data_IF_295812145792
#
_entry.id   IF_295812145792
#
_cell.length_a   1.000
_cell.length_b   1.000
_cell.length_c   1.000
_cell.angle_alpha   90.00
_cell.angle_beta   90.00
_cell.angle_gamma   90.00
#
_symmetry.space_group_name_H-M   'P 1'
#
loop_
_entity.id
_entity.type
_entity.pdbx_description
1 polymer ?
#
# COMPACT_ATOMS: atom_id res chain seq x y z
N UNK A 1 -13.68 20.43 19.04
CA UNK A 1 -12.58 19.44 18.40
C UNK A 1 -11.53 18.45 19.48
N UNK A 2 -11.92 17.61 19.47
CA UNK A 2 -10.55 16.71 20.23
C UNK A 2 -9.41 15.85 19.78
N UNK A 3 -8.18 16.34 20.22
CA UNK A 3 -7.19 15.70 19.98
C UNK A 3 -7.11 14.81 18.93
N UNK A 4 -7.80 13.53 19.25
CA UNK A 4 -8.18 12.49 18.39
C UNK A 4 -8.77 12.75 17.09
N UNK A 5 -9.90 14.44 17.27
CA UNK A 5 -10.06 14.61 15.53
C UNK A 5 -9.60 14.73 15.27
N UNK A 6 -8.37 15.80 15.72
CA UNK A 6 -7.75 16.44 14.37
C UNK A 6 -6.84 15.40 13.61
N UNK A 7 -6.05 14.30 14.45
CA UNK A 7 -5.39 13.17 14.27
C UNK A 7 -5.82 12.43 13.44
N UNK A 8 -7.14 11.73 13.36
CA UNK A 8 -8.17 10.74 12.19
C UNK A 8 -8.48 12.11 10.93
N UNK A 9 -8.78 12.61 11.33
CA UNK A 9 -8.67 13.82 10.10
C UNK A 9 -7.30 14.10 9.51
N UNK A 10 -6.23 14.29 9.55
CA UNK A 10 -5.35 14.24 9.19
C UNK A 10 -4.49 13.34 8.81
N UNK A 11 -4.93 11.32 9.38
CA UNK A 11 -4.82 10.34 8.44
C UNK A 11 -5.84 10.43 7.12
N UNK A 12 -7.15 10.97 7.77
CA UNK A 12 -7.99 10.56 6.72
C UNK A 12 -7.65 11.73 5.50
N UNK A 13 -7.13 12.94 5.38
CA UNK A 13 -6.97 13.50 4.76
C UNK A 13 -5.45 12.56 3.74
N UNK A 14 -4.46 12.06 4.56
CA UNK A 14 -3.60 11.62 3.58
C UNK A 14 -3.69 10.17 2.88
N UNK A 15 -4.78 9.54 3.15
CA UNK A 15 -5.12 8.56 2.89
C UNK A 15 -5.97 8.75 1.78
N UNK A 16 -6.93 9.70 1.99
CA UNK A 16 -7.85 10.21 0.63
C UNK A 16 -7.19 10.67 -0.41
N UNK A 17 -6.30 11.74 -0.45
CA UNK A 17 -4.79 12.24 -1.16
C UNK A 17 -4.32 10.86 -2.08
N UNK A 18 -3.74 9.45 -1.55
CA UNK A 18 -3.14 8.78 -1.92
C UNK A 18 -4.31 8.05 -2.97
N UNK A 19 -5.60 8.14 -2.38
CA UNK A 19 -6.73 7.16 -3.25
C UNK A 19 -6.82 8.24 -4.20
N UNK A 20 -6.66 9.03 -3.92
CA UNK A 20 -7.23 10.12 -5.48
C UNK A 20 -6.29 10.05 -6.37
N UNK A 21 -5.48 10.08 -5.91
CA UNK A 21 -3.71 10.21 -6.93
C UNK A 21 -4.02 8.48 -7.93
N UNK A 22 -4.15 7.61 -7.16
CA UNK A 22 -4.15 5.82 -7.70
C UNK A 22 -5.34 5.79 -8.65
N UNK A 23 -6.79 6.49 -8.24
CA UNK A 23 -8.01 7.01 -8.98
C UNK A 23 -7.97 7.73 -10.43
N UNK A 24 -6.85 8.60 -10.23
CA UNK A 24 -6.96 9.61 -11.41
C UNK A 24 -5.69 8.98 -12.42
N UNK A 25 -4.33 8.17 -11.62
CA UNK A 25 -3.84 7.34 -12.48
C UNK A 25 -4.55 6.28 -13.28
N UNK A 26 -5.62 5.42 -12.98
CA UNK A 26 -6.43 4.66 -13.41
C UNK A 26 -7.62 5.52 -14.44
N UNK A 27 -8.18 6.26 -14.22
CA UNK A 27 -8.84 7.68 -14.66
C UNK A 27 -7.99 7.21 -16.16
N UNK A 28 -6.68 8.38 -16.03
CA UNK A 28 -6.27 8.06 -17.73
C UNK A 28 -5.54 7.34 -18.09
N UNK A 29 -5.64 6.07 -17.41
CA UNK A 29 -5.42 4.94 -18.56
C UNK A 29 -6.85 4.51 -19.10
N UNK A 30 -7.80 4.48 -18.22
CA UNK A 30 -8.95 4.22 -19.32
C UNK A 30 -9.64 5.77 -20.32
N UNK A 31 -8.95 6.52 -20.08
CA UNK A 31 -9.85 7.40 -21.23
C UNK A 31 -9.87 6.68 -22.44
N UNK A 32 -10.46 7.54 -23.51
CA UNK A 32 -10.57 6.47 -24.71
C UNK A 32 -9.41 7.22 -25.87
N UNK A 33 -8.65 8.49 -25.42
CA UNK A 33 -7.74 8.99 -26.57
C UNK A 33 -6.12 8.53 -26.63
N UNK A 34 -6.20 7.46 -25.70
CA UNK A 34 -5.24 6.78 -25.21
C UNK A 34 -5.72 4.95 -25.80
N UNK A 35 -4.12 4.51 -26.13
CA UNK A 35 -4.06 2.74 -26.50
C UNK A 35 -3.32 2.55 -25.51
N UNK A 36 -4.15 1.30 -24.26
CA UNK A 36 -2.71 0.80 -23.28
C UNK A 36 -3.41 -0.87 -24.03
N UNK A 37 -1.90 -1.16 -23.47
CA UNK A 37 -1.77 -2.67 -23.30
C UNK A 37 -1.81 -3.26 -22.07
N UNK A 38 -3.02 -3.42 -21.33
CA UNK A 38 -3.50 -4.28 -20.59
C UNK A 38 -2.65 -5.05 -19.66
N UNK A 39 -2.49 -5.11 -18.89
CA UNK A 39 -1.36 -6.09 -17.91
C UNK A 39 -2.31 -6.78 -16.91
N UNK A 40 -2.65 -7.69 -16.20
CA UNK A 40 -3.10 -7.53 -15.14
C UNK A 40 -2.31 -8.01 -13.50
N UNK A 41 -1.17 -7.76 -14.02
CA UNK A 41 -0.24 -7.61 -12.30
C UNK A 41 -0.14 -6.24 -11.80
N UNK A 42 0.17 -4.99 -12.58
CA UNK A 42 0.16 -3.68 -12.17
C UNK A 42 -1.38 -3.44 -11.85
N UNK A 43 -2.59 -3.74 -12.50
CA UNK A 43 -3.84 -3.72 -11.78
C UNK A 43 -4.23 -4.21 -10.70
N UNK A 44 -3.86 -6.39 -10.45
CA UNK A 44 -3.69 -6.54 -9.35
C UNK A 44 -2.75 -5.74 -8.37
N UNK A 45 -1.92 -5.17 -8.82
CA UNK A 45 -1.16 -4.26 -7.38
C UNK A 45 -2.12 -3.46 -6.85
N UNK A 46 -2.91 -2.45 -7.89
CA UNK A 46 -3.39 -1.49 -7.87
C UNK A 46 -4.65 -1.39 -6.62
N UNK A 47 -5.25 -2.96 -6.90
CA UNK A 47 -6.62 -3.55 -6.06
C UNK A 47 -5.61 -3.68 -4.53
N UNK A 48 -4.20 -4.42 -4.84
CA UNK A 48 -4.41 -4.64 -3.63
C UNK A 48 -3.36 -3.75 -2.71
N UNK A 49 -3.18 -2.79 -3.28
CA UNK A 49 -3.15 -1.04 -2.21
C UNK A 49 -4.20 -0.70 -1.75
N UNK A 50 -5.24 -0.66 -2.58
CA UNK A 50 -6.53 0.01 -2.24
C UNK A 50 -7.35 -1.09 -0.85
N UNK A 51 -7.10 -2.57 -0.90
CA UNK A 51 -6.78 -2.99 0.68
C UNK A 51 -6.11 -2.99 1.77
N UNK A 52 -4.82 -2.48 1.17
CA UNK A 52 -4.00 -2.11 2.22
C UNK A 52 -4.64 -0.61 2.88
N UNK A 53 -4.65 0.06 2.32
CA UNK A 53 -5.34 1.74 2.48
C UNK A 53 -6.50 1.37 3.47
N UNK A 54 -7.71 0.27 3.45
CA UNK A 54 -8.64 -0.14 4.09
C UNK A 54 -8.37 -0.67 5.05
N UNK A 55 -7.15 -1.21 5.45
CA UNK A 55 -6.88 -2.08 6.37
C UNK A 55 -5.89 -1.65 7.49
N UNK A 56 -5.77 -0.65 6.64
CA UNK A 56 -4.12 0.15 7.73
C UNK A 56 -5.27 1.64 8.40
N UNK A 57 -6.41 2.17 7.54
CA UNK A 57 -7.08 3.15 7.92
C UNK A 57 -8.23 2.98 9.15
N UNK A 58 -8.37 1.52 9.26
CA UNK A 58 -9.13 0.89 9.87
C UNK A 58 -8.04 0.24 11.15
N UNK A 59 -6.59 0.12 11.42
CA UNK A 59 -6.31 -0.27 11.83
C UNK A 59 -5.84 0.74 12.89
N UNK A 60 -5.51 1.97 11.97
CA UNK A 60 -5.21 3.43 12.79
C UNK A 60 -6.37 3.71 13.32
N UNK A 61 -7.41 3.83 13.19
CA UNK A 61 -8.83 4.32 13.70
C UNK A 61 -8.99 3.62 15.05
N UNK A 62 -8.42 2.43 15.32
CA UNK A 62 -8.26 1.82 17.02
C UNK A 62 -7.41 2.03 17.26
N UNK A 63 -6.06 2.18 16.92
CA UNK A 63 -5.07 2.13 17.43
C UNK A 63 -4.68 3.74 18.08
N UNK A 64 -5.21 4.68 17.48
CA UNK A 64 -5.83 6.29 17.79
C UNK A 64 -6.64 6.29 18.74
N UNK A 65 -7.75 5.13 19.66
CA UNK A 65 -8.49 5.79 20.34
C UNK A 65 -7.85 5.73 21.86
N UNK A 66 -6.33 4.97 21.76
CA UNK A 66 -5.74 5.03 22.79
C UNK A 66 -4.54 6.28 23.39
N UNK A 67 -4.48 7.29 24.72
CA UNK A 67 -4.48 8.74 24.45
C UNK A 67 -2.90 8.50 24.04
N UNK A 68 -2.24 7.32 24.61
CA UNK A 68 -0.58 7.44 24.05
C UNK A 68 -0.52 7.74 22.36
N UNK A 69 -1.14 7.62 22.12
CA UNK A 69 -1.08 7.99 20.30
C UNK A 69 -0.76 9.70 20.26
N UNK A 70 -1.65 10.47 21.36
CA UNK A 70 -1.79 11.97 21.04
C UNK A 70 -0.79 12.98 20.94
N UNK A 71 0.15 11.81 21.28
CA UNK A 71 1.57 13.02 21.76
C UNK A 71 2.73 12.92 20.60
N UNK A 72 2.87 13.75 19.86
CA UNK A 72 3.74 14.04 18.41
C UNK A 72 5.20 13.00 18.20
N UNK A 73 5.40 12.74 19.55
CA UNK A 73 6.47 11.63 18.97
C UNK A 73 6.48 9.95 19.11
N UNK A 74 5.19 9.49 19.21
CA UNK A 74 4.39 8.59 19.68
C UNK A 74 3.11 8.30 18.15
N UNK A 75 2.60 9.50 18.23
CA UNK A 75 2.08 9.74 16.23
C UNK A 75 3.00 9.52 15.43
N UNK A 76 4.45 9.72 15.53
CA UNK A 76 5.40 9.64 14.32
C UNK A 76 4.82 8.95 13.29
N UNK A 77 5.31 7.61 13.95
CA UNK A 77 5.01 5.88 13.30
C UNK A 77 3.89 6.32 12.60
N UNK A 78 2.80 6.61 13.06
CA UNK A 78 1.65 6.36 12.35
C UNK A 78 1.57 7.66 11.21
N UNK A 79 2.09 8.67 11.30
CA UNK A 79 2.29 9.42 9.83
C UNK A 79 3.30 9.21 9.29
N UNK A 80 4.31 8.55 9.20
CA UNK A 80 5.36 7.94 8.69
C UNK A 80 4.73 6.89 7.67
N UNK A 81 3.81 5.71 8.66
CA UNK A 81 3.13 4.93 7.59
C UNK A 81 2.34 4.98 6.56
N UNK A 82 1.66 6.29 7.48
CA UNK A 82 0.71 6.85 6.36
C UNK A 82 1.09 7.46 4.53
N UNK A 83 2.47 8.14 5.29
CA UNK A 83 2.99 8.87 4.41
C UNK A 83 3.36 8.14 3.33
N UNK A 84 3.91 6.43 3.69
CA UNK A 84 4.59 5.35 3.18
C UNK A 84 3.33 4.72 2.00
N UNK A 85 2.30 4.84 2.86
CA UNK A 85 1.23 4.67 2.32
C UNK A 85 0.17 5.32 0.97
N UNK A 86 0.64 6.45 1.39
CA UNK A 86 0.36 7.43 0.08
C UNK A 86 1.41 7.33 -1.41
N UNK A 87 2.70 7.02 -0.88
CA UNK A 87 3.68 7.00 -2.21
C UNK A 87 3.11 5.54 -2.61
N UNK A 88 2.86 4.37 -2.14
CA UNK A 88 2.27 2.72 -2.40
C UNK A 88 1.44 3.23 -3.29
N UNK A 89 0.57 4.20 -2.96
CA UNK A 89 -0.62 4.46 -4.17
C UNK A 89 -0.25 5.06 -5.12
N UNK A 90 0.97 6.15 -5.16
CA UNK A 90 1.29 6.96 -6.49
C UNK A 90 1.94 6.42 -6.99
N UNK A 91 2.72 5.12 -6.64
CA UNK A 91 3.39 4.34 -7.44
C UNK A 91 2.79 3.06 -8.12
N UNK A 92 1.74 2.63 -7.77
CA UNK A 92 1.34 1.65 -7.97
C UNK A 92 0.57 1.63 -9.65
N UNK A 93 0.23 2.95 -10.26
CA UNK A 93 0.20 2.63 -11.65
C UNK A 93 1.13 3.77 -12.26
N UNK A 94 1.17 3.72 -13.44
CA UNK A 94 1.82 4.69 -14.67
C UNK A 94 1.73 6.12 -14.50
N UNK A 95 1.98 7.44 -14.29
CA UNK A 95 1.38 8.21 -14.56
C UNK A 95 1.70 8.48 -16.30
N UNK A 96 0.27 8.63 -17.15
CA UNK A 96 0.34 8.47 -18.63
C UNK A 96 0.79 9.51 -19.40
N UNK A 97 0.22 10.89 -18.57
CA UNK A 97 1.38 12.09 -19.17
C UNK A 97 2.92 11.83 -19.47
N UNK A 98 3.31 10.95 -18.88
CA UNK A 98 4.74 11.28 -19.22
C UNK A 98 5.70 10.77 -20.39
N UNK A 99 6.10 11.37 -20.57
CA UNK A 99 6.95 11.40 -22.72
C UNK A 99 8.08 10.57 -22.90
N UNK A 100 8.71 11.03 -21.68
CA UNK A 100 10.14 10.62 -21.64
C UNK A 100 10.46 9.55 -21.49
N UNK A 101 9.57 8.27 -21.22
CA UNK A 101 9.56 6.99 -20.36
C UNK A 101 9.42 5.87 -21.48
N UNK A 102 9.95 4.63 -21.43
CA UNK A 102 10.06 3.48 -21.86
C UNK A 102 8.97 2.25 -22.34
N UNK A 103 8.03 2.82 -21.57
CA UNK A 103 6.50 2.23 -21.33
C UNK A 103 5.50 2.60 -21.98
N UNK A 104 5.94 4.82 -22.68
CA UNK A 104 5.06 4.85 -23.76
C UNK A 104 5.89 5.34 -25.00
N UNK A 105 4.81 4.66 -26.27
CA UNK A 105 5.06 5.08 -27.30
C UNK A 105 4.26 5.72 -28.13
N UNK A 106 4.91 6.23 -28.80
CA UNK A 106 4.19 7.18 -30.12
C UNK A 106 3.97 6.71 -31.12
N UNK A 107 3.36 6.34 -32.21
CA UNK A 107 3.18 6.01 -33.58
C UNK A 107 3.50 7.30 -34.40
N UNK A 108 3.25 7.04 -35.62
CA UNK A 108 3.61 7.93 -36.72
C UNK A 108 2.73 8.72 -36.79
N UNK A 109 0.99 8.83 -36.00
CA UNK A 109 0.02 9.38 -36.07
C UNK A 109 -0.34 10.55 -34.91
N UNK A 110 0.70 9.76 -33.85
CA UNK A 110 0.65 10.52 -32.76
C UNK A 110 -0.15 10.19 -31.75
N UNK A 111 -0.35 9.06 -31.65
CA UNK A 111 -1.43 8.13 -31.10
C UNK A 111 -0.35 7.84 -29.94
N UNK A 112 -0.49 8.26 -28.75
CA UNK A 112 0.51 7.33 -27.46
C UNK A 112 -0.25 5.97 -26.90
N UNK A 113 0.19 4.88 -27.00
CA UNK A 113 0.28 3.69 -26.49
C UNK A 113 1.18 3.58 -24.92
N UNK A 114 0.43 3.17 -23.55
CA UNK A 114 0.71 3.02 -22.63
C UNK A 114 0.68 1.66 -22.48
N UNK A 115 2.66 1.03 -22.12
CA UNK A 115 2.50 -0.87 -21.91
C UNK A 115 2.72 -0.83 -20.62
N UNK A 116 1.30 -1.90 -19.93
CA UNK A 116 1.49 -1.56 -18.77
C UNK A 116 2.69 -2.73 -18.18
N UNK A 117 2.89 -3.52 -19.07
CA UNK A 117 4.03 -4.82 -18.68
C UNK A 117 5.54 -4.52 -19.05
N UNK A 118 5.65 -3.56 -19.76
CA UNK A 118 7.00 -3.35 -19.90
C UNK A 118 7.10 -1.81 -18.40
N UNK A 119 6.04 -1.04 -18.21
CA UNK A 119 5.99 -0.76 -16.97
C UNK A 119 6.45 -1.06 -15.54
N UNK A 120 5.36 -2.09 -15.36
CA UNK A 120 5.70 -2.87 -14.09
C UNK A 120 6.92 -3.69 -14.08
N UNK A 121 7.26 -4.04 -15.42
CA UNK A 121 8.68 -4.86 -14.92
C UNK A 121 10.04 -4.18 -15.30
N UNK A 122 9.95 -2.87 -15.58
CA UNK A 122 10.47 -1.74 -15.41
C UNK A 122 12.06 -1.76 -14.14
N UNK A 123 12.89 -1.43 -13.99
CA UNK A 123 14.12 -1.66 -13.04
C UNK A 123 13.01 -0.31 -11.78
N UNK A 124 13.04 0.78 -12.33
CA UNK A 124 13.07 2.30 -11.63
C UNK A 124 11.57 1.74 -10.81
N UNK A 125 10.16 1.35 -11.46
CA UNK A 125 8.97 0.59 -10.86
C UNK A 125 9.40 -0.24 -9.99
N UNK A 126 10.16 -1.13 -10.19
CA UNK A 126 10.15 -2.48 -9.47
C UNK A 126 10.75 -1.85 -7.72
N UNK A 127 11.72 -1.53 -7.80
CA UNK A 127 12.55 -0.64 -6.71
C UNK A 127 11.70 0.37 -6.05
N UNK A 128 11.78 1.15 -6.86
CA UNK A 128 10.42 2.30 -6.10
C UNK A 128 9.00 1.35 -5.49
N UNK A 129 7.89 1.14 -6.21
CA UNK A 129 7.14 0.73 -5.69
C UNK A 129 7.37 -0.26 -4.49
N UNK A 130 8.00 -1.29 -4.41
CA UNK A 130 8.25 -2.52 -4.11
C UNK A 130 9.15 -2.31 -2.90
N UNK A 131 10.43 -1.38 -2.64
CA UNK A 131 10.69 -0.96 -1.97
C UNK A 131 9.57 0.08 -1.12
N UNK A 132 8.91 1.16 -1.63
CA UNK A 132 7.68 1.85 -0.55
C UNK A 132 7.26 0.76 0.07
N UNK A 133 6.77 -0.34 -0.62
CA UNK A 133 5.77 -1.43 0.05
C UNK A 133 6.89 -2.27 0.92
N UNK A 134 8.31 -2.75 0.86
CA UNK A 134 8.44 -3.59 2.32
C UNK A 134 9.03 -1.89 3.15
N UNK A 135 8.77 -0.40 3.02
CA UNK A 135 9.02 0.13 4.03
C UNK A 135 7.95 0.71 4.47
N UNK A 136 6.31 0.62 3.77
CA UNK A 136 5.41 0.59 4.26
C UNK A 136 5.20 -0.45 5.10
N UNK A 137 5.31 -1.96 5.02
CA UNK A 137 5.12 -2.99 5.78
C UNK A 137 5.82 -3.16 6.94
N UNK A 138 7.19 -2.63 7.01
CA UNK A 138 7.97 -2.47 8.20
C UNK A 138 7.44 -1.71 9.15
N UNK A 139 7.49 0.06 9.04
CA UNK A 139 6.85 0.75 10.08
C UNK A 139 4.99 0.04 10.20
N UNK A 140 4.41 -0.09 9.66
CA UNK A 140 3.08 -0.63 9.59
C UNK A 140 3.38 -1.63 10.85
N UNK A 141 4.25 -2.76 10.78
CA UNK A 141 4.49 -4.26 11.58
C UNK A 141 4.95 -3.14 13.10
N UNK A 142 5.87 -2.35 12.61
CA UNK A 142 6.32 -1.05 13.60
C UNK A 142 5.35 -0.64 14.67
N UNK A 143 4.65 -0.21 14.05
CA UNK A 143 3.26 0.92 14.71
C UNK A 143 2.59 0.37 14.95
N UNK A 144 1.91 -1.10 14.92
CA UNK A 144 0.79 -2.05 15.53
C UNK A 144 1.64 -3.09 16.39
N UNK A 145 3.32 -3.04 16.59
CA UNK A 145 3.77 -3.58 17.87
C UNK A 145 3.90 -2.68 18.98
N UNK A 146 4.25 -1.52 18.19
CA UNK A 146 4.86 -0.61 19.58
C UNK A 146 3.16 -0.03 19.98
N UNK A 147 2.00 0.02 19.46
CA UNK A 147 1.00 -0.25 20.38
C UNK A 147 0.75 -1.22 21.15
N UNK A 148 0.81 -2.23 20.85
CA UNK A 148 0.63 -3.73 21.77
C UNK A 148 1.69 -3.47 23.11
N UNK A 149 3.17 -2.70 23.14
CA UNK A 149 3.76 -2.88 24.28
C UNK A 149 3.45 -1.58 25.13
N UNK A 150 2.54 -0.02 24.50
CA UNK A 150 1.98 0.64 25.54
C UNK A 150 0.85 0.13 26.35
N UNK A 151 -0.08 -0.99 25.79
CA UNK A 151 -1.43 -1.70 26.59
C UNK A 151 -1.01 -2.38 27.42
N UNK A 152 0.67 -3.03 27.66
CA UNK A 152 0.73 -3.98 29.03
C UNK A 152 1.74 -5.07 28.79
N UNK A 153 2.01 -5.30 30.32
CA UNK A 153 3.57 -6.39 30.29
C UNK A 153 3.89 -8.09 29.22
N UNK A 154 2.41 -8.23 28.86
CA UNK A 154 3.07 -9.76 27.88
C UNK A 154 3.15 -9.09 26.40
N UNK A 155 3.33 -7.67 26.04
CA UNK A 155 3.42 -7.64 24.99
C UNK A 155 4.86 -7.79 24.28
N UNK A 156 5.92 -7.86 24.68
CA UNK A 156 7.74 -7.47 24.51
C UNK A 156 7.21 -9.66 23.22
N UNK A 157 7.30 -10.85 23.99
CA UNK A 157 6.88 -12.07 23.24
C UNK A 157 5.99 -11.84 22.57
N UNK A 158 5.00 -11.09 22.34
CA UNK A 158 4.19 -11.56 21.17
C UNK A 158 4.36 -10.64 20.28
N UNK A 159 4.81 -9.75 20.58
CA UNK A 159 5.03 -8.44 19.55
C UNK A 159 6.38 -8.90 18.84
N UNK A 160 7.80 -9.48 19.68
CA UNK A 160 8.99 -10.62 18.39
C UNK A 160 7.90 -11.04 17.77
N UNK A 161 7.04 -12.53 18.39
CA UNK A 161 6.07 -13.37 17.45
C UNK A 161 5.73 -12.83 16.33
N UNK A 162 4.75 -11.94 16.58
CA UNK A 162 3.69 -11.22 16.02
C UNK A 162 4.55 -10.48 14.83
N UNK A 163 5.63 -10.29 14.14
CA UNK A 163 6.78 -9.46 13.94
C UNK A 163 7.15 -10.81 12.61
N UNK A 164 7.62 -11.71 13.28
CA UNK A 164 8.60 -12.68 12.42
C UNK A 164 6.95 -13.38 11.90
N UNK A 165 6.34 -13.31 12.40
CA UNK A 165 4.73 -13.83 11.19
C UNK A 165 4.38 -12.66 10.35
N UNK A 166 4.94 -11.76 10.58
CA UNK A 166 4.42 -10.73 9.41
C UNK A 166 5.87 -10.69 8.44
N UNK A 167 6.59 -10.96 9.01
CA UNK A 167 8.01 -10.62 8.10
C UNK A 167 7.39 -11.09 6.82
N UNK A 168 6.81 -12.33 6.48
CA UNK A 168 7.04 -12.96 5.04
C UNK A 168 5.67 -12.36 4.60
N UNK A 169 4.79 -11.96 4.90
CA UNK A 169 3.09 -11.00 4.24
C UNK A 169 3.70 -10.27 3.47
N UNK A 170 4.58 -9.27 3.25
CA UNK A 170 4.62 -8.12 2.59
C UNK A 170 6.34 -7.83 2.00
N UNK A 171 6.97 -7.62 3.49
CA UNK A 171 8.27 -7.11 3.76
C UNK A 171 9.25 -8.20 2.54
N UNK A 172 9.47 -9.60 2.67
CA UNK A 172 10.09 -10.65 1.90
C UNK A 172 9.14 -10.62 0.71
N UNK A 173 7.82 -10.39 0.23
CA UNK A 173 7.44 -10.89 -1.23
C UNK A 173 8.08 -9.74 -1.64
N UNK A 174 8.00 -8.19 -0.96
CA UNK A 174 8.48 -7.46 -1.85
C UNK A 174 9.68 -7.48 -2.37
N UNK A 175 10.59 -7.47 -1.44
CA UNK A 175 12.53 -7.68 -1.51
C UNK A 175 12.91 -8.64 -2.55
N UNK A 176 11.95 -9.91 -2.80
CA UNK A 176 11.81 -10.86 -4.03
C UNK A 176 11.52 -10.34 -5.12
N UNK A 177 10.53 -9.40 -5.10
CA UNK A 177 9.82 -8.88 -6.12
C UNK A 177 10.74 -7.60 -6.89
N UNK A 178 11.03 -7.07 -5.98
CA UNK A 178 12.57 -6.22 -6.67
C UNK A 178 13.65 -6.86 -6.94
N UNK A 179 13.83 -8.30 -6.47
CA UNK A 179 15.12 -8.93 -7.44
C UNK A 179 14.67 -9.59 -8.53
N UNK A 180 13.73 -10.13 -8.07
CA UNK A 180 13.45 -11.06 -9.95
C UNK A 180 12.43 -10.16 -11.02
N UNK A 181 12.74 -10.77 -12.53
CA UNK A 181 11.95 -10.56 -13.30
C UNK A 181 10.98 -11.78 -13.58
N UNK A 182 11.00 -12.78 -12.80
CA UNK A 182 10.32 -13.98 -13.98
C UNK A 182 8.98 -13.68 -13.78
N UNK A 183 7.97 -13.61 -14.63
CA UNK A 183 6.75 -12.99 -14.50
C UNK A 183 5.86 -14.39 -13.42
N UNK A 184 6.15 -15.47 -13.52
CA UNK A 184 5.79 -16.47 -12.61
C UNK A 184 5.80 -16.26 -11.24
N UNK A 185 7.15 -15.66 -10.90
CA UNK A 185 7.14 -15.45 -9.55
C UNK A 185 6.55 -13.93 -8.85
N UNK A 186 6.44 -13.27 -9.93
CA UNK A 186 5.05 -12.07 -9.64
C UNK A 186 4.32 -12.54 -9.84
N UNK A 187 3.90 -13.10 -10.40
CA UNK A 187 2.20 -13.28 -10.34
C UNK A 187 1.80 -14.67 -8.81
N UNK A 188 2.46 -15.64 -8.44
CA UNK A 188 2.72 -16.10 -7.43
C UNK A 188 2.74 -15.68 -6.16
N UNK A 189 3.12 -14.26 -6.10
CA UNK A 189 3.42 -13.31 -4.82
C UNK A 189 2.28 -12.67 -4.70
N UNK A 190 1.76 -12.33 -5.65
CA UNK A 190 0.81 -11.03 -6.26
C UNK A 190 -0.53 -11.97 -5.94
N UNK A 191 -0.91 -12.94 -6.04
CA UNK A 191 -2.00 -13.84 -5.82
C UNK A 191 -2.10 -14.38 -4.06
N UNK A 192 -0.43 -14.62 -3.66
CA UNK A 192 -0.30 -14.48 -1.99
C UNK A 192 -0.59 -13.12 -1.37
N UNK A 193 0.09 -12.22 -1.73
CA UNK A 193 -0.27 -10.84 -1.19
C UNK A 193 -1.77 -10.72 -1.10
N UNK A 194 -2.76 -10.94 -2.23
CA UNK A 194 -4.20 -10.69 -2.49
C UNK A 194 -5.05 -11.52 -1.45
N UNK A 195 -4.64 -12.40 -1.09
CA UNK A 195 -5.12 -13.73 0.08
C UNK A 195 -4.71 -13.29 1.50
N UNK A 196 -3.33 -12.65 1.45
CA UNK A 196 -3.70 -12.25 2.89
C UNK A 196 -4.00 -10.51 2.98
N UNK A 197 -4.08 -9.54 1.49
CA UNK A 197 -5.51 -8.83 1.84
C UNK A 197 -6.89 -9.07 2.26
N UNK A 198 -7.49 -10.29 1.84
CA UNK A 198 -8.88 -10.95 2.19
C UNK A 198 -8.79 -11.01 3.56
N UNK A 199 -7.90 -12.26 3.73
CA UNK A 199 -7.38 -12.31 5.44
C UNK A 199 -8.00 -10.98 6.45
N UNK A 200 -6.67 -9.83 5.86
CA UNK A 200 -6.92 -8.86 6.52
C UNK A 200 -8.41 -7.94 6.96
N UNK A 201 -8.82 -7.92 5.54
CA UNK A 201 -10.27 -7.36 5.36
C UNK A 201 -11.11 -8.09 5.83
N UNK A 202 -11.80 -9.20 5.90
CA UNK A 202 -12.26 -10.51 6.50
C UNK A 202 -12.16 -10.31 8.39
N UNK A 203 -11.18 -10.05 9.07
CA UNK A 203 -11.11 -10.35 10.50
C UNK A 203 -11.42 -9.09 11.06
N UNK A 204 -10.86 -7.62 10.01
CA UNK A 204 -11.86 -6.21 9.85
C UNK A 204 -13.85 -6.31 10.29
N UNK A 205 -13.89 -6.74 9.02
CA UNK A 205 -15.41 -7.48 9.19
C UNK A 205 -15.96 -8.14 10.15
N UNK A 206 -15.28 -9.68 11.18
CA UNK A 206 -15.70 -10.34 11.71
C UNK A 206 -15.48 -9.33 12.87
N UNK A 207 -14.51 -8.47 13.42
CA UNK A 207 -14.51 -7.17 14.48
C UNK A 207 -15.97 -6.81 14.66
N UNK A 208 -16.50 -5.64 13.67
CA UNK A 208 -17.66 -5.02 13.01
C UNK A 208 -18.90 -5.92 13.08
N UNK A 209 -18.75 -7.10 13.05
CA UNK A 209 -19.78 -7.99 13.58
C UNK A 209 -20.12 -8.35 14.30
N UNK A 210 -19.27 -8.86 15.17
CA UNK A 210 -19.43 -9.33 16.64
C UNK A 210 -19.47 -8.24 17.59
N UNK A 211 -19.23 -7.10 17.21
CA UNK A 211 -19.40 -5.48 18.18
C UNK A 211 -20.80 -5.20 18.77
N UNK A 212 -22.04 -5.94 17.96
CA UNK A 212 -23.10 -5.69 18.11
C UNK A 212 -23.74 -6.08 19.86
#
# INVERSE_FOLDING_TARGET
MSQLEYLIVLVSILVGLGLADLTESLRDLVLPERNVRWDGLPVAWAVIVVGYVLAAWWTFYDLLQSAVWHRPLTFLPVLLTTLALYLLCAFALPDADREDVSYVTTDARGTKTVDLETFYLSSTHRRWFFGTAAIFSLLFIGTVNAGMVYDGDRALQMGVRQTLFALPILPIPALILIATRHRWVHWGLTLYSMGWVVYLLSDVANALAGGG
#
